data_IF_509018587842
#
_entry.id   IF_509018587842
#
_cell.length_a   1.000
_cell.length_b   1.000
_cell.length_c   1.000
_cell.angle_alpha   90.00
_cell.angle_beta   90.00
_cell.angle_gamma   90.00
#
_symmetry.space_group_name_H-M   'P 1'
#
loop_
_entity.id
_entity.type
_entity.pdbx_description
1 polymer ?
#
# COMPACT_ATOMS: atom_id res chain seq x y z
N UNK A 1 9.60 -9.72 4.35
CA UNK A 1 9.56 -9.04 5.35
C UNK A 1 8.87 -7.73 4.83
N UNK A 2 7.97 -7.58 5.67
CA UNK A 2 7.01 -6.29 5.00
C UNK A 2 8.16 -5.03 5.56
N UNK A 3 7.41 -3.81 4.94
CA UNK A 3 8.35 -2.45 5.06
C UNK A 3 6.75 -1.50 4.91
N UNK A 4 7.33 -0.63 5.26
CA UNK A 4 5.89 0.71 5.65
C UNK A 4 6.35 1.52 4.16
N UNK A 5 5.21 1.87 3.62
CA UNK A 5 5.36 2.85 2.21
C UNK A 5 4.32 4.15 2.10
N UNK A 6 4.32 4.64 1.75
CA UNK A 6 2.98 5.61 1.36
C UNK A 6 2.45 5.49 0.48
N UNK A 7 0.88 5.46 0.10
CA UNK A 7 0.19 5.26 -1.29
C UNK A 7 0.68 6.09 -2.11
N UNK A 8 1.00 6.43 -3.38
CA UNK A 8 1.29 7.46 -4.15
C UNK A 8 -0.41 7.79 -4.91
N UNK A 9 -0.72 6.53 -5.43
CA UNK A 9 -2.15 7.04 -5.92
C UNK A 9 -2.79 5.94 -6.14
N UNK A 10 -3.81 5.17 -6.14
CA UNK A 10 -5.04 3.78 -6.37
C UNK A 10 -5.70 4.33 -6.67
N UNK A 11 -6.50 3.58 -7.56
CA UNK A 11 -7.37 3.65 -8.79
C UNK A 11 -8.58 1.93 -8.21
N UNK A 12 -9.55 2.75 -7.36
CA UNK A 12 -10.44 1.54 -7.09
C UNK A 12 -11.21 1.26 -8.53
N UNK A 13 -11.62 1.50 -9.22
CA UNK A 13 -12.14 1.19 -10.59
C UNK A 13 -11.23 0.17 -11.56
N UNK A 14 -9.80 0.84 -11.29
CA UNK A 14 -8.89 -0.06 -12.30
C UNK A 14 -8.35 -1.01 -11.21
N UNK A 15 -8.53 -1.00 -10.19
CA UNK A 15 -8.11 -2.62 -9.16
C UNK A 15 -6.20 -2.02 -8.97
N UNK A 16 -5.96 -1.45 -9.14
CA UNK A 16 -4.59 -1.65 -9.04
C UNK A 16 -3.97 0.49 -8.65
N UNK A 17 -2.81 0.77 -8.29
CA UNK A 17 -2.16 1.73 -7.94
C UNK A 17 -0.69 1.56 -7.68
N UNK A 18 -0.21 2.42 -6.69
CA UNK A 18 1.65 2.15 -6.48
C UNK A 18 1.51 3.03 -5.15
N UNK A 19 2.65 2.18 -4.42
CA UNK A 19 3.17 2.46 -3.15
C UNK A 19 4.26 3.69 -3.52
N UNK A 20 4.82 4.32 -2.77
CA UNK A 20 6.10 5.22 -2.48
C UNK A 20 7.16 4.07 -1.86
N UNK A 21 8.22 3.22 -2.41
CA UNK A 21 8.70 2.41 -1.93
C UNK A 21 10.08 2.94 -1.38
N UNK A 22 11.21 2.15 -1.07
CA UNK A 22 12.40 2.31 -0.68
C UNK A 22 12.97 2.94 -2.01
N UNK A 23 14.16 4.56 -1.00
CA UNK A 23 14.33 5.02 -2.38
C UNK A 23 13.44 5.67 -3.39
N UNK A 24 12.27 5.92 -3.11
CA UNK A 24 11.40 6.89 -3.63
C UNK A 24 11.06 5.75 -5.20
N UNK A 25 11.35 4.36 -5.04
CA UNK A 25 10.77 3.54 -6.31
C UNK A 25 9.37 3.72 -6.65
N UNK A 26 8.63 3.07 -7.18
CA UNK A 26 7.62 2.65 -7.78
C UNK A 26 7.26 1.46 -7.55
N UNK A 27 5.95 1.10 -6.73
CA UNK A 27 5.74 -0.24 -6.32
C UNK A 27 4.67 -0.52 -6.95
N UNK A 28 4.21 -1.19 -7.49
CA UNK A 28 2.71 -1.74 -8.22
C UNK A 28 2.08 -2.79 -6.67
N UNK A 29 0.65 -2.38 -6.79
CA UNK A 29 0.19 -2.70 -5.91
C UNK A 29 -1.61 -2.94 -6.72
N UNK A 30 -1.97 -4.41 -6.33
CA UNK A 30 -3.04 -4.61 -7.02
C UNK A 30 -4.04 -4.82 -6.17
N UNK A 31 -5.19 -4.69 -6.39
CA UNK A 31 -6.70 -4.78 -5.19
C UNK A 31 -6.37 -6.30 -4.11
N UNK A 32 -5.87 -6.84 -4.96
CA UNK A 32 -6.12 -8.63 -4.64
C UNK A 32 -4.99 -8.73 -3.59
N UNK A 33 -4.24 -7.75 -3.84
CA UNK A 33 -3.04 -7.90 -2.47
C UNK A 33 -3.19 -6.75 -1.15
N UNK A 34 -4.38 -6.37 -1.26
CA UNK A 34 -4.64 -5.41 0.00
C UNK A 34 -5.56 -6.52 1.09
N UNK A 35 -4.80 -6.28 2.35
CA UNK A 35 -5.54 -6.77 3.30
C UNK A 35 -6.68 -6.74 3.79
N UNK A 36 -8.04 -7.17 4.24
CA UNK A 36 -8.72 -6.59 5.17
C UNK A 36 -9.95 -7.04 4.97
N UNK A 37 -11.05 -6.63 5.57
CA UNK A 37 -12.63 -6.86 5.50
C UNK A 37 -13.30 -5.88 4.31
N UNK A 38 -13.81 -5.94 3.40
CA UNK A 38 -14.41 -4.65 2.76
C UNK A 38 -13.72 -4.63 1.37
N UNK A 39 -13.83 -2.66 2.20
CA UNK A 39 -13.49 -1.95 0.88
C UNK A 39 -11.53 -2.39 0.61
N UNK A 40 -11.08 -2.40 -0.37
CA UNK A 40 -10.31 -2.95 -0.45
C UNK A 40 -9.33 -1.85 -2.08
N UNK A 41 -9.39 -0.82 -1.23
CA UNK A 41 -8.85 0.32 -1.88
C UNK A 41 -7.75 1.14 -0.94
N UNK A 42 -7.00 1.65 -1.12
CA UNK A 42 -6.13 2.70 -1.05
C UNK A 42 -6.30 4.15 -0.85
N UNK A 43 -6.02 5.40 -0.60
CA UNK A 43 -5.90 6.57 -0.36
C UNK A 43 -4.56 7.00 -0.44
N UNK A 44 -4.85 7.94 -1.54
CA UNK A 44 -3.34 8.75 -1.70
C UNK A 44 -2.67 9.46 -0.40
N UNK A 45 -1.35 9.01 -0.54
CA UNK A 45 -0.57 9.65 0.56
C UNK A 45 -0.93 8.49 2.28
N UNK A 46 -2.01 7.86 2.15
CA UNK A 46 -1.98 6.37 2.93
C UNK A 46 -1.09 5.65 3.55
N UNK A 47 -0.49 5.60 4.78
CA UNK A 47 0.62 4.55 5.55
C UNK A 47 0.02 3.22 5.19
N UNK A 48 1.38 2.03 4.59
CA UNK A 48 0.80 1.14 4.37
C UNK A 48 2.05 0.29 4.68
N UNK A 49 1.81 -1.22 5.40
CA UNK A 49 3.09 -2.02 5.47
C UNK A 49 2.70 -3.02 4.12
N UNK A 50 3.68 -3.59 3.78
CA UNK A 50 3.75 -4.41 2.53
C UNK A 50 4.87 -5.16 2.35
N UNK A 51 5.18 -6.05 1.70
CA UNK A 51 5.82 -7.16 1.43
C UNK A 51 6.27 -6.55 0.06
N UNK A 52 7.43 -6.20 -0.13
CA UNK A 52 8.30 -6.08 -1.62
C UNK A 52 9.05 -7.07 -1.80
N UNK A 53 8.36 -7.60 -3.11
CA UNK A 53 8.48 -8.51 -4.01
C UNK A 53 8.64 -7.89 -5.45
N UNK A 54 10.14 -8.41 -6.08
CA UNK A 54 10.43 -7.98 -7.30
C UNK A 54 10.40 -9.34 -8.09
N UNK A 55 9.11 -8.77 -8.74
CA UNK A 55 8.16 -9.18 -10.26
C UNK A 55 9.02 -8.89 -11.64
N UNK A 56 8.62 -9.81 -12.49
CA UNK A 56 8.98 -9.53 -13.42
C UNK A 56 9.12 -8.23 -14.67
N UNK A 57 7.69 -7.66 -13.60
CA UNK A 57 7.56 -5.61 -14.37
C UNK A 57 8.22 -4.85 -13.33
N UNK A 58 8.62 -5.21 -12.90
CA UNK A 58 9.48 -4.65 -11.82
C UNK A 58 9.19 -5.03 -10.23
N UNK A 59 8.93 -3.85 -9.19
CA UNK A 59 8.78 -3.88 -7.59
C UNK A 59 7.33 -4.02 -7.42
N UNK A 60 6.91 -4.83 -6.70
CA UNK A 60 5.77 -5.42 -6.32
C UNK A 60 5.28 -5.19 -4.63
N UNK A 61 3.89 -5.26 -4.44
CA UNK A 61 3.49 -4.98 -2.83
C UNK A 61 2.81 -5.94 -2.66
N UNK A 62 2.96 -6.69 -1.83
CA UNK A 62 2.03 -8.27 -1.45
C UNK A 62 1.32 -7.91 0.04
N UNK A 63 0.43 -8.98 0.09
CA UNK A 63 0.02 -8.25 2.14
C UNK A 63 -0.37 -7.33 2.08
N UNK A 64 -0.65 -6.27 1.56
CA UNK A 64 -0.14 -4.73 1.61
C UNK A 64 -2.15 -4.86 2.83
N UNK A 65 -0.85 -3.79 4.00
CA UNK A 65 -2.01 -3.54 5.06
C UNK A 65 -2.00 -1.86 5.62
N UNK A 66 -2.95 -1.74 5.93
CA UNK A 66 -2.92 -0.12 6.46
C UNK A 66 -2.56 0.11 7.39
N UNK A 67 -1.67 1.17 7.60
CA UNK A 67 -0.66 1.24 9.18
C UNK A 67 -1.65 2.00 9.86
N UNK A 68 -2.22 1.76 10.95
CA UNK A 68 -3.03 3.17 11.61
C UNK A 68 -2.22 3.56 12.40
N UNK A 69 -2.27 4.81 11.89
CA UNK A 69 -1.40 6.06 12.65
C UNK A 69 -2.29 6.78 13.99
N UNK A 70 -3.80 6.24 13.85
CA UNK A 70 -3.94 7.27 14.73
C UNK A 70 -3.89 7.46 16.27
N UNK A 71 -3.53 7.35 15.96
CA UNK A 71 -3.78 6.77 16.45
C UNK A 71 -3.85 8.05 17.23
N UNK A 72 -3.80 8.30 17.13
CA UNK A 72 -3.92 9.01 17.31
C UNK A 72 -4.26 9.83 18.29
N UNK A 73 -4.16 9.26 18.17
CA UNK A 73 -4.54 9.74 18.80
C UNK A 73 -4.92 10.90 19.22
N UNK A 74 -4.75 10.42 19.11
CA UNK A 74 -5.53 11.04 19.24
C UNK A 74 -5.90 11.75 20.00
N UNK A 75 -5.65 11.89 20.07
CA UNK A 75 -6.26 11.63 20.67
C UNK A 75 -6.25 12.15 21.05
N UNK A 76 -6.41 12.67 21.29
CA UNK A 76 -6.70 13.41 21.58
C UNK A 76 -7.04 13.70 22.07
#
# INVERSE_FOLDING_TARGET
MSIQGEVKWFDPKKGYGFIVGPEQQDVFVHFSQIMGDGFRSLKDGEQVEYDLVEGDKGLQAKEVKRVEVSAPVEAE
#
